data_IF_631978704019
#
_entry.id   IF_631978704019
#
_cell.length_a   1.000
_cell.length_b   1.000
_cell.length_c   1.000
_cell.angle_alpha   90.00
_cell.angle_beta   90.00
_cell.angle_gamma   90.00
#
_symmetry.space_group_name_H-M   'P 1'
#
loop_
_entity.id
_entity.type
_entity.pdbx_description
1 polymer ?
#
# COMPACT_ATOMS: atom_id res chain seq x y z
N UNK A 1 -3.20 -11.95 19.66
CA UNK A 1 -1.89 -12.64 19.74
C UNK A 1 -1.19 -12.44 18.41
N UNK A 2 -1.69 -12.87 17.26
CA UNK A 2 -0.78 -12.67 16.07
C UNK A 2 -0.19 -11.05 15.50
N UNK A 3 -1.27 -10.06 15.83
CA UNK A 3 -1.04 -8.82 15.49
C UNK A 3 0.22 -8.20 16.16
N UNK A 4 0.31 -8.77 17.53
CA UNK A 4 1.51 -8.58 18.21
C UNK A 4 2.70 -8.42 18.59
N UNK A 5 2.96 -9.83 17.69
CA UNK A 5 4.42 -10.34 17.08
C UNK A 5 4.68 -9.96 15.97
N UNK A 6 3.43 -9.42 14.44
CA UNK A 6 4.03 -8.56 13.59
C UNK A 6 4.40 -7.10 13.92
N UNK A 7 3.57 -6.58 15.22
CA UNK A 7 4.37 -5.48 15.45
C UNK A 7 5.64 -5.77 16.69
N UNK A 8 6.03 -6.38 16.95
CA UNK A 8 7.55 -7.03 17.80
C UNK A 8 8.72 -6.97 16.11
N UNK A 9 8.04 -7.55 15.29
CA UNK A 9 9.38 -8.25 14.31
C UNK A 9 9.54 -6.17 13.74
N UNK A 10 8.23 -5.60 13.11
CA UNK A 10 7.89 -4.84 12.65
C UNK A 10 9.07 -3.22 13.27
N UNK A 11 9.03 -3.71 14.40
CA UNK A 11 9.73 -2.52 15.40
C UNK A 11 11.66 -2.97 15.59
N UNK A 12 11.83 -4.00 15.17
CA UNK A 12 12.84 -4.43 15.48
C UNK A 12 13.81 -3.84 14.98
N UNK A 13 15.26 -3.33 15.40
CA UNK A 13 16.32 -2.63 14.62
C UNK A 13 17.17 -3.52 13.54
N UNK A 14 17.19 -5.06 13.79
CA UNK A 14 18.01 -5.26 13.13
C UNK A 14 17.01 -5.57 11.90
N UNK A 15 16.10 -5.74 12.00
CA UNK A 15 14.74 -6.38 11.11
C UNK A 15 14.63 -4.99 10.12
N UNK A 16 14.42 -3.40 10.28
CA UNK A 16 14.55 -2.41 10.09
C UNK A 16 15.42 -2.40 9.12
N UNK A 17 16.36 -2.72 10.10
CA UNK A 17 18.47 -2.11 9.42
C UNK A 17 18.32 -3.34 7.42
N UNK A 18 18.03 -4.83 8.11
CA UNK A 18 18.08 -5.55 6.94
C UNK A 18 16.97 -5.01 5.64
N UNK A 19 16.07 -4.69 5.98
CA UNK A 19 15.04 -4.52 5.02
C UNK A 19 14.20 -3.16 4.49
N UNK A 20 16.10 -2.19 4.46
CA UNK A 20 15.88 -0.98 4.02
C UNK A 20 16.77 -0.61 3.09
N UNK A 21 16.27 0.26 1.92
CA UNK A 21 16.80 0.44 0.54
C UNK A 21 17.99 1.15 0.93
N UNK A 22 18.43 1.80 1.96
CA UNK A 22 19.42 3.10 2.31
C UNK A 22 19.66 3.02 3.69
N UNK A 23 20.53 2.96 4.04
CA UNK A 23 20.75 3.35 5.18
C UNK A 23 20.30 4.41 6.48
N UNK A 24 20.08 5.32 5.56
CA UNK A 24 19.34 6.40 5.95
C UNK A 24 17.64 6.50 6.50
N UNK A 25 17.11 5.30 5.66
CA UNK A 25 15.89 5.31 5.55
C UNK A 25 15.38 4.63 6.89
N UNK A 26 14.44 5.26 7.38
CA UNK A 26 13.20 5.03 8.81
C UNK A 26 14.10 4.95 9.93
N UNK A 27 15.26 5.64 9.81
CA UNK A 27 15.92 5.70 11.34
C UNK A 27 15.62 7.13 12.02
N UNK A 28 14.61 7.71 11.28
CA UNK A 28 13.82 9.21 12.15
C UNK A 28 12.30 8.50 12.84
N UNK A 29 12.61 8.10 13.90
CA UNK A 29 10.86 8.05 14.93
C UNK A 29 9.81 9.63 14.82
N UNK A 30 9.49 9.35 14.13
CA UNK A 30 8.75 10.50 12.70
C UNK A 30 6.89 9.90 12.98
N UNK A 31 6.22 10.37 12.47
CA UNK A 31 5.08 10.16 11.87
C UNK A 31 4.64 8.98 11.18
N UNK A 32 5.55 8.75 10.21
CA UNK A 32 5.68 7.43 9.00
C UNK A 32 6.87 6.65 9.64
N UNK A 33 6.98 6.00 10.91
CA UNK A 33 7.88 4.80 10.80
C UNK A 33 7.70 3.78 9.92
N UNK A 34 8.67 2.61 10.17
CA UNK A 34 8.61 1.52 9.23
C UNK A 34 7.44 0.97 9.61
N UNK A 35 7.15 0.40 10.76
CA UNK A 35 6.36 -0.47 11.22
C UNK A 35 4.52 0.00 11.00
N UNK A 36 4.32 1.71 10.89
CA UNK A 36 3.43 2.18 10.48
C UNK A 36 3.15 2.32 8.81
N UNK A 37 4.46 2.38 8.38
CA UNK A 37 3.81 2.23 6.73
C UNK A 37 3.69 0.80 6.14
N UNK A 38 4.34 -0.20 6.82
CA UNK A 38 4.11 -1.52 6.58
C UNK A 38 2.94 -2.08 6.92
N UNK A 39 2.35 -1.98 8.46
CA UNK A 39 0.73 -1.90 8.72
C UNK A 39 -0.24 -1.04 7.81
N UNK A 40 -0.05 -0.22 7.17
CA UNK A 40 -0.65 0.61 6.04
C UNK A 40 -0.95 -0.15 4.78
N UNK A 41 -0.18 -1.03 4.28
CA UNK A 41 0.40 -1.67 3.03
C UNK A 41 -0.23 -2.78 3.38
N UNK A 42 -0.60 -3.38 4.43
CA UNK A 42 -1.01 -4.55 4.98
C UNK A 42 -2.57 -4.59 5.31
N UNK A 43 -3.26 -3.26 5.83
CA UNK A 43 -4.52 -3.05 5.43
C UNK A 43 -5.45 -2.68 4.38
N UNK A 44 -3.88 -2.96 3.20
CA UNK A 44 -4.90 -3.02 2.21
C UNK A 44 -5.23 -1.74 0.99
N UNK A 45 -6.31 -2.26 -0.36
CA UNK A 45 -6.41 -1.09 -0.74
C UNK A 45 -7.00 0.15 -0.73
N UNK A 46 -7.38 0.77 0.01
CA UNK A 46 -7.53 1.85 0.15
C UNK A 46 -8.21 3.02 -1.54
N UNK A 47 -9.22 3.38 -1.80
CA UNK A 47 -9.71 4.04 -2.91
C UNK A 47 -8.37 4.84 -3.13
N UNK A 48 -7.66 6.06 -2.35
CA UNK A 48 -6.64 6.95 -2.90
C UNK A 48 -6.00 7.00 -2.06
N UNK A 49 -4.29 7.13 -2.07
CA UNK A 49 -3.26 7.62 -1.32
C UNK A 49 -3.52 8.12 -0.38
N UNK A 50 -4.89 9.78 0.13
CA UNK A 50 -5.49 10.57 0.93
C UNK A 50 -5.95 9.57 1.23
N UNK A 51 -6.99 9.00 1.33
CA UNK A 51 -7.95 7.61 2.84
C UNK A 51 -7.02 6.79 2.75
N UNK A 52 -5.74 6.38 2.23
CA UNK A 52 -4.79 5.73 2.73
C UNK A 52 -3.91 6.19 3.87
N UNK A 53 -3.90 7.32 3.72
CA UNK A 53 -2.90 8.35 4.85
C UNK A 53 -3.95 8.31 6.04
N UNK A 54 -5.03 8.74 5.41
CA UNK A 54 -6.42 9.36 6.53
C UNK A 54 -6.85 7.98 7.88
N UNK A 55 -6.73 6.96 6.90
CA UNK A 55 -7.00 5.41 7.44
C UNK A 55 -5.20 5.16 8.32
N UNK A 56 -4.61 5.35 7.66
CA UNK A 56 -3.17 5.05 8.57
C UNK A 56 -3.51 5.94 9.79
N UNK A 57 -3.50 6.98 9.53
CA UNK A 57 -3.53 7.93 10.91
C UNK A 57 -4.94 7.37 12.28
N UNK A 58 -5.85 7.04 11.31
CA UNK A 58 -6.83 6.69 12.60
C UNK A 58 -7.12 5.32 12.77
N UNK A 59 -6.01 4.65 12.37
CA UNK A 59 -6.05 3.23 12.85
C UNK A 59 -4.79 2.89 13.37
N UNK A 60 -3.49 4.21 13.91
CA UNK A 60 -2.61 4.26 14.61
C UNK A 60 -2.93 5.38 16.25
N UNK A 61 -4.09 5.51 15.95
CA UNK A 61 -4.77 5.81 17.70
C UNK A 61 -4.10 7.96 17.31
N UNK A 62 -3.59 8.06 16.31
CA UNK A 62 -3.25 9.64 16.28
C UNK A 62 -4.42 10.61 16.14
N UNK A 63 -5.54 10.06 16.61
CA UNK A 63 -6.98 11.32 16.33
C UNK A 63 -6.53 12.50 16.77
N UNK A 64 -5.78 12.54 17.92
CA UNK A 64 -5.19 14.00 18.56
C UNK A 64 -4.42 14.92 17.61
N UNK A 65 -3.57 14.37 16.92
CA UNK A 65 -2.39 14.84 16.07
C UNK A 65 -3.02 14.97 14.91
N UNK A 66 -2.92 16.07 14.70
CA UNK A 66 -3.13 16.91 13.17
C UNK A 66 -1.82 16.44 12.24
N UNK A 67 -1.96 15.70 11.87
CA UNK A 67 -0.82 14.76 11.03
C UNK A 67 -0.81 15.72 9.54
N UNK A 68 0.24 16.78 9.69
CA UNK A 68 0.38 17.54 8.66
C UNK A 68 1.01 16.48 7.45
N UNK A 69 0.83 15.39 7.55
CA UNK A 69 1.37 14.19 6.88
C UNK A 69 0.85 14.50 5.21
N UNK A 70 1.65 15.10 3.99
CA UNK A 70 1.51 15.07 2.87
C UNK A 70 1.21 13.71 2.00
N UNK A 71 0.60 14.21 1.05
CA UNK A 71 0.42 12.83 0.06
C UNK A 71 1.67 12.42 -0.23
N UNK A 72 2.70 13.53 -0.93
CA UNK A 72 3.86 13.60 -1.12
C UNK A 72 4.71 12.82 0.26
N UNK A 73 4.41 12.68 1.60
CA UNK A 73 5.41 12.22 2.42
C UNK A 73 4.76 10.49 2.47
N UNK A 74 3.78 10.25 2.28
CA UNK A 74 3.28 9.14 2.37
C UNK A 74 3.56 8.14 1.24
N UNK A 75 3.96 9.07 -0.01
CA UNK A 75 4.24 8.25 -1.85
C UNK A 75 5.36 8.04 -1.38
N UNK A 76 6.76 8.93 -0.63
CA UNK A 76 7.74 8.50 -0.82
C UNK A 76 8.51 7.60 0.46
N UNK A 77 7.47 7.54 1.79
CA UNK A 77 7.46 6.39 2.37
C UNK A 77 7.40 5.44 1.89
N UNK A 78 6.51 5.18 0.74
CA UNK A 78 5.97 3.73 0.27
C UNK A 78 7.25 3.29 -0.88
N UNK A 79 7.69 4.89 -1.53
CA UNK A 79 8.97 4.07 -2.42
C UNK A 79 10.05 3.72 -1.79
N UNK A 80 10.42 3.90 -0.64
CA UNK A 80 11.38 3.71 0.59
C UNK A 80 11.13 2.37 1.38
N UNK A 81 10.07 1.99 1.13
CA UNK A 81 9.43 0.54 1.57
C UNK A 81 10.06 -0.50 0.52
N UNK A 82 10.64 -1.41 0.89
CA UNK A 82 11.05 -2.63 0.51
C UNK A 82 9.74 -3.78 0.59
N UNK A 83 9.44 -4.29 -0.40
CA UNK A 83 8.03 -5.06 -0.26
C UNK A 83 8.40 -7.10 0.07
N UNK A 84 9.62 -6.86 0.05
CA UNK A 84 10.52 -8.05 0.43
C UNK A 84 10.01 -8.34 2.25
N UNK A 85 10.61 -7.04 2.93
CA UNK A 85 10.00 -6.72 4.66
C UNK A 85 8.49 -7.50 5.01
N UNK A 86 7.51 -7.32 4.05
CA UNK A 86 6.45 -7.78 4.02
C UNK A 86 5.93 -9.48 4.33
N UNK A 87 7.04 -9.88 3.46
CA UNK A 87 7.05 -11.35 2.76
C UNK A 87 7.49 -12.17 4.30
N UNK A 88 8.26 -12.10 5.17
CA UNK A 88 8.71 -12.46 6.50
C UNK A 88 7.72 -12.52 7.06
N UNK A 89 6.85 -11.44 7.69
CA UNK A 89 5.94 -11.50 8.70
C UNK A 89 4.92 -12.21 7.71
N UNK A 90 4.16 -11.83 6.59
CA UNK A 90 3.05 -12.84 5.93
C UNK A 90 3.21 -14.16 6.34
N UNK A 91 4.56 -15.08 6.23
CA UNK A 91 5.00 -16.35 6.05
C UNK A 91 4.84 -16.76 7.82
N UNK A 92 5.20 -15.70 8.36
CA UNK A 92 5.11 -16.20 10.12
C UNK A 92 3.56 -16.34 10.47
N UNK A 93 3.03 -15.14 10.04
CA UNK A 93 1.37 -15.28 10.10
C UNK A 93 0.65 -16.37 9.83
N UNK A 94 1.29 -16.73 8.25
CA UNK A 94 0.06 -17.96 7.42
C UNK A 94 0.87 -19.16 8.59
N UNK A 95 2.19 -19.61 8.81
CA UNK A 95 2.45 -20.97 9.26
C UNK A 95 1.66 -20.89 10.93
N UNK A 96 1.69 -20.08 11.80
CA UNK A 96 1.00 -20.27 12.78
C UNK A 96 -0.49 -19.94 12.51
N UNK A 97 -1.11 -19.34 12.07
CA UNK A 97 -2.55 -19.82 11.01
C UNK A 97 -2.79 -21.25 10.85
N UNK A 98 -1.98 -21.98 10.26
CA UNK A 98 -1.98 -23.15 9.82
C UNK A 98 -1.99 -24.59 11.15
N UNK A 99 -1.17 -24.08 11.76
CA UNK A 99 -0.74 -24.67 13.03
C UNK A 99 -1.87 -24.75 13.84
N UNK A 100 -2.26 -23.23 14.34
CA UNK A 100 -3.64 -23.28 15.16
C UNK A 100 -5.05 -23.59 14.39
N UNK A 101 -5.07 -23.66 12.71
CA UNK A 101 -6.43 -24.12 12.35
C UNK A 101 -6.32 -25.87 11.84
N UNK A 102 -6.45 -26.33 12.66
CA UNK A 102 -6.67 -27.92 11.63
C UNK A 102 -7.66 -27.88 10.72
N UNK A 103 -7.50 -27.61 9.60
CA UNK A 103 -8.36 -27.56 8.30
C UNK A 103 -8.57 -28.56 8.25
N UNK A 104 -9.74 -28.94 8.11
CA UNK A 104 -10.34 -30.30 7.22
C UNK A 104 -10.12 -30.35 5.61
N UNK A 105 -9.22 -31.32 5.67
CA UNK A 105 -8.16 -31.37 3.84
C UNK A 105 -9.64 -31.78 2.82
N UNK A 106 -10.44 -31.44 1.92
CA UNK A 106 -10.70 -32.17 1.02
C UNK A 106 -9.68 -32.65 0.03
N UNK A 107 -9.64 -34.17 -0.21
CA UNK A 107 -8.51 -34.73 -0.95
C UNK A 107 -7.50 -34.30 -1.21
N UNK A 108 -7.38 -33.51 0.17
CA UNK A 108 -5.53 -33.32 0.28
C UNK A 108 -5.17 -32.10 0.75
N UNK A 109 -6.26 -31.47 -0.06
CA UNK A 109 -6.43 -29.52 -0.36
C UNK A 109 -7.32 -29.16 0.44
N UNK A 110 -6.28 -27.65 0.85
CA UNK A 110 -7.10 -27.04 1.61
C UNK A 110 -8.09 -26.05 1.23
N UNK A 111 -9.11 -25.94 1.16
CA UNK A 111 -10.31 -25.49 0.66
C UNK A 111 -10.86 -24.57 1.33
N UNK A 112 -10.71 -22.89 0.32
CA UNK A 112 -10.46 -21.76 1.12
C UNK A 112 -11.49 -21.12 -0.04
N UNK A 113 -13.03 -20.55 0.28
CA UNK A 113 -13.98 -19.62 -0.22
C UNK A 113 -13.34 -17.85 0.23
N UNK A 114 -13.06 -17.34 -1.10
CA UNK A 114 -12.89 -16.26 -1.07
C UNK A 114 -13.58 -15.36 -2.01
N UNK A 115 -14.50 -14.67 -0.70
CA UNK A 115 -15.74 -14.05 -2.40
C UNK A 115 -14.80 -12.45 -2.62
N UNK A 116 -15.07 -11.96 -4.19
CA UNK A 116 -14.17 -10.94 -4.55
C UNK A 116 -14.77 -10.19 -5.01
N UNK A 117 -16.06 -10.31 -4.59
CA UNK A 117 -17.08 -9.04 -5.31
C UNK A 117 -16.73 -7.97 -5.40
N UNK A 118 -17.05 -6.59 -6.20
CA UNK A 118 -16.68 -5.66 -6.87
C UNK A 118 -17.76 -5.12 -7.15
N UNK A 119 -17.92 -4.39 -6.51
CA UNK A 119 -19.34 -3.71 -6.79
C UNK A 119 -18.92 -2.57 -7.65
N UNK A 120 -19.78 -2.63 -9.07
CA UNK A 120 -20.00 -1.74 -9.95
C UNK A 120 -19.99 -0.38 -9.33
N UNK A 121 -19.13 1.05 -10.06
CA UNK A 121 -19.71 2.35 -9.27
C UNK A 121 -20.67 2.88 -10.13
N UNK A 122 -21.93 3.24 -9.48
CA UNK A 122 -22.99 3.54 -10.01
C UNK A 122 -22.69 4.58 -11.30
N UNK A 123 -21.93 5.62 -11.63
CA UNK A 123 -21.67 6.54 -12.04
C UNK A 123 -20.92 6.91 -13.02
N UNK A 124 -20.78 5.63 -13.92
CA UNK A 124 -19.95 5.45 -14.99
C UNK A 124 -20.85 5.32 -16.43
N UNK A 125 -22.45 4.90 -16.08
CA UNK A 125 -22.73 5.22 -17.06
C UNK A 125 -23.21 5.86 -17.54
N UNK A 126 -23.53 7.34 -17.43
CA UNK A 126 -23.65 8.30 -17.63
C UNK A 126 -22.92 9.77 -18.02
N UNK A 127 -21.80 9.38 -18.06
CA UNK A 127 -20.53 10.33 -18.81
C UNK A 127 -20.33 9.92 -20.16
N UNK A 128 -20.84 11.22 -20.63
CA UNK A 128 -20.44 11.80 -21.64
C UNK A 128 -19.26 11.50 -22.16
N UNK A 129 -18.87 10.12 -22.98
CA UNK A 129 -17.97 10.22 -24.05
C UNK A 129 -17.23 11.29 -24.55
N UNK A 130 -15.81 12.16 -24.44
CA UNK A 130 -15.65 13.25 -25.00
C UNK A 130 -15.37 12.61 -26.50
N UNK A 131 -16.72 13.51 -27.07
CA UNK A 131 -16.56 13.06 -29.04
C UNK A 131 -15.04 13.54 -29.11
N UNK A 132 -14.39 12.25 -29.91
CA UNK A 132 -13.04 12.19 -30.09
C UNK A 132 -12.70 13.94 -30.90
N UNK A 133 -11.16 14.74 -30.65
CA UNK A 133 -10.96 15.52 -31.25
C UNK A 133 -11.06 15.13 -32.70
N UNK A 134 -12.03 15.99 -33.34
CA UNK A 134 -12.16 15.75 -34.88
C UNK A 134 -10.70 16.40 -35.62
N UNK A 135 -9.98 15.14 -36.27
CA UNK A 135 -8.65 15.29 -37.02
C UNK A 135 -8.78 16.55 -37.61
N UNK A 136 -7.94 17.69 -36.90
CA UNK A 136 -8.07 18.73 -38.23
C UNK A 136 -6.87 18.33 -38.84
N UNK A 137 -6.82 18.64 -39.82
CA UNK A 137 -5.35 18.28 -41.28
C UNK A 137 -4.45 19.39 -40.58
N UNK A 138 -3.28 19.06 -41.32
CA UNK A 138 -1.98 19.98 -40.84
C UNK A 138 -1.57 20.85 -41.56
N UNK A 139 -0.83 22.33 -41.71
CA UNK A 139 -0.34 22.98 -41.99
C UNK A 139 0.52 24.16 -41.70
N UNK A 140 1.59 24.75 -42.05
CA UNK A 140 2.62 24.27 -42.39
C UNK A 140 3.67 24.61 -41.90
N UNK A 141 5.16 24.23 -42.26
CA UNK A 141 6.16 23.97 -41.81
C UNK A 141 6.85 25.49 -41.13
N UNK A 142 7.37 25.88 -40.10
CA UNK A 142 8.05 26.83 -39.72
C UNK A 142 9.32 26.50 -39.85
N UNK A 143 10.10 27.23 -40.64
CA UNK A 143 11.54 26.89 -40.25
C UNK A 143 12.59 27.17 -39.26
N UNK A 144 13.26 26.45 -38.37
CA UNK A 144 13.95 27.20 -37.78
C UNK A 144 14.98 26.68 -37.88
N UNK A 145 15.88 28.63 -38.09
CA UNK A 145 17.42 28.33 -38.53
C UNK A 145 18.29 28.57 -37.01
N UNK A 146 18.79 27.30 -36.72
CA UNK A 146 19.88 28.08 -35.63
C UNK A 146 21.00 28.53 -35.70
N UNK A 147 21.52 29.46 -35.19
CA UNK A 147 22.65 30.23 -34.93
C UNK A 147 22.92 29.30 -33.57
#
# INVERSE_FOLDING_TARGET
MVLNTVRSTLNDLQFIAEHRYQPADFTRKRTLTFERVALSLLSGPIASLRNSADALCQGLGLKDVPLGVTKQAVSKAYRKFPYEALIEPQQQVVSRFTEQVPGTRWMGYRLVAVDGSKIPCPWIRNWPRPSAPRATRPRPSARWRCT
#
